data_IF_872411260947
#
_entry.id   IF_872411260947
#
_cell.length_a   1.000
_cell.length_b   1.000
_cell.length_c   1.000
_cell.angle_alpha   90.00
_cell.angle_beta   90.00
_cell.angle_gamma   90.00
#
_symmetry.space_group_name_H-M   'P 1'
#
loop_
_entity.id
_entity.type
_entity.pdbx_description
1 polymer ?
#
# COMPACT_ATOMS: atom_id res chain seq x y z
N UNK A 1 24.94 27.80 -21.88
CA UNK A 1 23.61 27.15 -21.73
C UNK A 1 23.24 27.39 -23.13
N UNK A 2 22.65 26.39 -23.85
CA UNK A 2 22.44 26.18 -25.56
C UNK A 2 20.79 26.53 -25.21
N UNK A 3 20.38 27.66 -25.78
CA UNK A 3 19.30 28.35 -26.18
C UNK A 3 18.47 27.77 -27.33
N UNK A 4 18.16 26.31 -27.43
CA UNK A 4 17.56 25.48 -27.68
C UNK A 4 16.31 25.29 -27.57
N UNK A 5 15.24 25.97 -28.25
CA UNK A 5 13.75 25.84 -28.59
C UNK A 5 13.39 24.42 -28.66
N UNK A 6 14.05 23.33 -29.09
CA UNK A 6 13.57 21.80 -28.90
C UNK A 6 13.77 21.69 -27.52
N UNK A 7 15.32 21.83 -26.80
CA UNK A 7 15.41 21.03 -25.38
C UNK A 7 14.43 21.98 -24.51
N UNK A 8 13.91 23.29 -24.70
CA UNK A 8 13.38 23.74 -23.74
C UNK A 8 12.00 23.22 -23.29
N UNK A 9 11.34 22.80 -25.30
CA UNK A 9 10.07 21.71 -25.17
C UNK A 9 10.35 20.81 -24.61
N UNK A 10 11.17 19.74 -24.81
CA UNK A 10 11.18 18.78 -24.41
C UNK A 10 11.01 18.71 -22.52
N UNK A 11 12.37 19.63 -22.01
CA UNK A 11 11.89 19.82 -20.74
C UNK A 11 10.38 19.35 -20.10
N UNK A 12 9.85 20.46 -20.59
CA UNK A 12 8.47 21.45 -20.41
C UNK A 12 7.44 19.57 -20.17
N UNK A 13 7.85 18.66 -21.72
CA UNK A 13 6.86 17.44 -21.53
C UNK A 13 7.77 16.59 -20.89
N UNK A 14 8.49 16.50 -20.07
CA UNK A 14 8.96 15.32 -19.08
C UNK A 14 8.51 15.55 -17.55
N UNK A 15 8.03 16.63 -17.65
CA UNK A 15 7.29 17.18 -16.59
C UNK A 15 5.79 16.68 -16.40
N UNK A 16 4.96 16.96 -16.98
CA UNK A 16 3.33 16.56 -17.44
C UNK A 16 3.54 15.09 -17.57
N UNK A 17 3.80 14.57 -18.83
CA UNK A 17 4.02 12.99 -19.29
C UNK A 17 4.99 12.23 -19.70
N UNK A 18 5.49 11.32 -18.39
CA UNK A 18 6.94 10.87 -19.30
C UNK A 18 6.87 9.72 -19.87
N UNK A 19 5.97 9.23 -20.58
CA UNK A 19 5.17 8.27 -21.50
C UNK A 19 5.45 9.04 -22.60
N UNK A 20 4.97 10.06 -22.77
CA UNK A 20 4.77 10.86 -24.45
C UNK A 20 6.41 11.58 -24.44
N UNK A 21 7.06 11.81 -23.52
CA UNK A 21 8.45 12.31 -23.51
C UNK A 21 9.32 11.21 -24.49
N UNK A 22 9.12 10.11 -24.05
CA UNK A 22 9.61 8.78 -25.04
C UNK A 22 9.84 8.79 -26.52
N UNK A 23 7.89 8.86 -26.71
CA UNK A 23 7.85 8.95 -28.47
C UNK A 23 8.57 10.16 -29.33
N UNK A 24 8.52 11.43 -28.01
CA UNK A 24 9.67 12.29 -29.10
C UNK A 24 10.95 11.59 -29.38
N UNK A 25 11.51 11.41 -28.11
CA UNK A 25 12.88 10.92 -28.41
C UNK A 25 13.35 9.95 -29.21
N UNK A 26 12.52 9.22 -29.89
CA UNK A 26 12.37 7.85 -30.50
C UNK A 26 12.35 8.45 -32.40
N UNK A 27 12.24 9.71 -32.59
CA UNK A 27 12.64 10.42 -33.77
C UNK A 27 13.42 11.35 -34.04
N UNK A 28 14.55 12.00 -33.06
CA UNK A 28 15.69 12.16 -33.52
C UNK A 28 16.53 11.12 -34.05
N UNK A 29 16.05 11.03 -35.49
CA UNK A 29 17.09 10.62 -36.22
C UNK A 29 18.74 11.17 -35.73
N UNK A 30 19.59 10.27 -34.69
CA UNK A 30 20.86 10.97 -34.59
C UNK A 30 20.87 10.39 -35.49
N UNK A 31 21.92 11.57 -36.50
CA UNK A 31 22.60 11.49 -37.70
C UNK A 31 24.04 10.99 -36.57
N UNK A 32 24.29 9.73 -37.11
CA UNK A 32 25.64 8.92 -36.46
C UNK A 32 26.65 10.22 -37.24
N UNK A 33 27.51 10.70 -36.30
CA UNK A 33 28.31 10.89 -36.84
C UNK A 33 29.40 10.33 -37.68
N UNK A 34 29.37 10.55 -39.22
CA UNK A 34 30.48 9.36 -40.32
C UNK A 34 31.46 9.43 -39.22
N UNK A 35 31.80 7.75 -38.93
CA UNK A 35 32.79 7.30 -38.33
C UNK A 35 33.95 7.33 -39.19
N UNK A 36 33.68 7.87 -40.41
CA UNK A 36 35.08 8.05 -41.79
C UNK A 36 36.51 7.93 -41.63
N UNK A 37 36.92 8.54 -40.14
CA UNK A 37 37.83 9.44 -39.35
C UNK A 37 38.78 8.69 -38.54
N UNK A 38 38.42 8.07 -37.64
CA UNK A 38 38.70 7.56 -36.25
C UNK A 38 39.47 6.22 -36.54
N UNK A 39 39.18 5.08 -37.43
CA UNK A 39 40.05 4.00 -37.44
C UNK A 39 41.48 4.17 -38.17
N UNK A 40 41.47 5.23 -39.26
CA UNK A 40 42.73 5.93 -39.79
C UNK A 40 43.63 6.38 -38.98
N UNK A 41 43.50 6.82 -37.66
CA UNK A 41 44.11 7.34 -36.61
C UNK A 41 44.64 6.71 -35.73
N UNK A 42 44.27 5.52 -35.49
CA UNK A 42 45.09 4.60 -34.59
C UNK A 42 46.07 3.64 -35.62
N UNK A 43 45.67 3.80 -36.71
CA UNK A 43 46.82 2.55 -37.21
C UNK A 43 48.47 3.14 -37.85
N UNK A 44 48.05 4.82 -37.30
CA UNK A 44 49.40 5.19 -37.52
C UNK A 44 50.30 5.62 -36.32
N UNK A 45 50.08 4.72 -34.99
CA UNK A 45 50.73 5.26 -33.91
C UNK A 45 51.64 3.91 -33.89
N UNK A 46 52.92 4.13 -33.12
CA UNK A 46 54.02 3.04 -33.24
C UNK A 46 53.28 2.34 -32.52
N UNK A 47 53.33 0.64 -32.98
CA UNK A 47 52.65 -0.47 -31.90
C UNK A 47 53.80 -0.44 -30.75
N UNK A 48 53.37 0.16 -29.37
CA UNK A 48 52.96 -0.99 -28.12
C UNK A 48 51.68 -0.36 -27.62
N UNK A 49 51.15 1.05 -27.87
CA UNK A 49 50.45 1.55 -27.55
C UNK A 49 48.51 0.73 -27.66
N UNK A 50 48.32 0.40 -28.93
CA UNK A 50 46.71 0.32 -29.16
C UNK A 50 46.37 -1.32 -28.38
N UNK A 51 47.34 -1.97 -28.34
CA UNK A 51 47.41 -3.08 -27.91
C UNK A 51 46.85 -3.17 -25.89
N UNK A 52 46.68 -1.83 -25.83
CA UNK A 52 46.46 -1.89 -24.25
C UNK A 52 45.09 -1.26 -24.64
N UNK A 53 44.38 -0.63 -25.00
CA UNK A 53 43.62 0.50 -25.28
C UNK A 53 42.53 -0.65 -25.34
N UNK A 54 42.33 -1.68 -25.97
CA UNK A 54 41.34 -2.44 -26.35
C UNK A 54 40.98 -3.33 -25.57
N UNK A 55 42.29 -3.76 -24.97
CA UNK A 55 41.70 -4.78 -23.45
C UNK A 55 41.01 -4.19 -22.36
N UNK A 56 41.40 -2.74 -22.23
CA UNK A 56 40.58 -1.95 -20.72
C UNK A 56 39.38 -1.62 -21.63
N UNK A 57 38.54 -1.45 -23.03
CA UNK A 57 37.64 -1.36 -23.00
C UNK A 57 36.37 -2.42 -23.06
N UNK A 58 37.36 -3.83 -23.20
CA UNK A 58 36.38 -5.04 -22.92
C UNK A 58 36.30 -5.53 -21.61
N UNK A 59 37.41 -4.78 -20.66
CA UNK A 59 37.09 -5.33 -19.16
C UNK A 59 35.86 -4.61 -18.77
N UNK A 60 35.94 -3.13 -19.30
CA UNK A 60 34.67 -2.18 -19.03
C UNK A 60 33.29 -2.57 -19.30
N UNK A 61 33.19 -3.43 -20.71
CA UNK A 61 32.16 -3.65 -21.09
C UNK A 61 31.75 -4.78 -20.39
N UNK A 62 32.60 -5.78 -20.03
CA UNK A 62 32.52 -7.26 -19.45
C UNK A 62 31.66 -6.92 -18.08
N UNK A 63 32.49 -5.94 -17.47
CA UNK A 63 32.09 -5.19 -16.34
C UNK A 63 30.72 -4.64 -15.90
N UNK A 64 30.04 -3.44 -16.99
CA UNK A 64 29.04 -3.13 -17.00
C UNK A 64 27.80 -4.57 -17.12
N UNK A 65 28.45 -5.59 -18.38
CA UNK A 65 27.32 -6.56 -18.23
C UNK A 65 27.10 -7.39 -17.27
N UNK A 66 27.91 -7.70 -16.83
CA UNK A 66 28.25 -8.43 -15.03
C UNK A 66 27.64 -7.63 -14.04
N UNK A 67 27.48 -6.35 -13.90
CA UNK A 67 26.55 -5.43 -13.24
C UNK A 67 25.04 -5.52 -13.47
N UNK A 68 24.83 -5.30 -14.49
CA UNK A 68 23.42 -5.53 -15.24
C UNK A 68 22.86 -6.81 -15.25
N UNK A 69 23.53 -8.04 -15.26
CA UNK A 69 23.06 -9.02 -14.93
C UNK A 69 22.94 -9.28 -13.97
N UNK A 70 23.78 -8.94 -12.86
CA UNK A 70 23.45 -9.01 -11.58
C UNK A 70 22.60 -8.03 -10.75
N UNK A 71 22.01 -7.07 -11.28
CA UNK A 71 21.23 -6.31 -10.90
C UNK A 71 19.25 -6.91 -11.33
N UNK A 72 19.64 -7.72 -12.36
CA UNK A 72 18.50 -8.19 -12.87
C UNK A 72 18.43 -9.41 -12.44
N UNK A 73 18.92 -10.34 -11.70
CA UNK A 73 19.14 -11.26 -11.19
C UNK A 73 18.64 -11.06 -9.66
N UNK A 74 19.13 -9.71 -9.20
CA UNK A 74 19.01 -9.06 -8.17
C UNK A 74 16.80 -8.71 -7.68
N UNK A 75 16.68 -8.05 -9.05
CA UNK A 75 15.46 -7.62 -9.04
C UNK A 75 14.28 -8.54 -9.29
N UNK A 76 14.74 -10.11 -9.76
CA UNK A 76 14.08 -10.88 -10.52
C UNK A 76 13.35 -11.72 -8.53
N UNK A 77 15.10 -11.54 -7.89
CA UNK A 77 15.19 -12.60 -6.39
C UNK A 77 13.88 -11.56 -4.99
N UNK A 78 14.12 -9.98 -5.89
CA UNK A 78 13.47 -9.42 -4.95
C UNK A 78 11.59 -9.57 -5.37
N UNK A 79 11.21 -9.75 -6.40
CA UNK A 79 10.08 -10.17 -6.93
C UNK A 79 9.60 -11.14 -6.64
N UNK A 80 10.40 -12.50 -6.52
CA UNK A 80 10.14 -13.74 -6.04
C UNK A 80 9.67 -13.81 -4.70
N UNK A 81 10.83 -13.21 -3.99
CA UNK A 81 10.71 -13.59 -2.00
C UNK A 81 9.26 -12.36 -2.32
N UNK A 82 8.87 -11.16 -3.10
CA UNK A 82 7.53 -10.65 -2.53
C UNK A 82 6.41 -11.59 -2.63
N UNK A 83 6.41 -12.49 -4.04
CA UNK A 83 5.18 -13.29 -4.62
C UNK A 83 5.41 -13.88 -3.32
N UNK A 84 6.08 -14.94 -2.78
CA UNK A 84 6.41 -15.71 -1.94
C UNK A 84 5.86 -15.22 -0.39
N UNK A 85 5.89 -13.81 -0.22
CA UNK A 85 5.82 -13.10 0.68
C UNK A 85 4.09 -13.47 0.69
N UNK A 86 3.21 -12.73 -0.17
CA UNK A 86 1.90 -12.63 -0.85
C UNK A 86 1.27 -13.75 -0.67
N UNK A 87 2.01 -14.78 -1.26
CA UNK A 87 1.61 -16.45 -1.23
C UNK A 87 1.24 -17.00 -0.13
N UNK A 88 2.18 -16.68 0.84
CA UNK A 88 2.36 -17.25 2.40
C UNK A 88 1.40 -16.37 3.33
N UNK A 89 1.19 -14.99 3.10
CA UNK A 89 0.00 -14.30 3.64
C UNK A 89 -1.51 -14.86 3.38
N UNK A 90 -1.67 -15.02 2.08
CA UNK A 90 -2.86 -15.68 1.55
C UNK A 90 -3.19 -17.00 2.21
N UNK A 91 -1.98 -17.69 2.52
CA UNK A 91 -2.39 -19.30 2.80
C UNK A 91 -2.54 -19.13 4.81
N UNK A 92 -1.92 -18.35 5.17
CA UNK A 92 -2.34 -17.96 6.81
C UNK A 92 -3.63 -17.53 6.88
N UNK A 93 -3.81 -16.29 5.76
CA UNK A 93 -5.34 -15.97 5.79
C UNK A 93 -6.37 -16.91 5.84
N UNK A 94 -6.12 -17.87 4.57
CA UNK A 94 -6.98 -18.90 4.12
C UNK A 94 -7.16 -20.05 5.68
N UNK A 95 -6.25 -20.36 6.10
CA UNK A 95 -6.44 -21.25 7.50
C UNK A 95 -6.88 -20.58 8.18
N UNK A 96 -6.93 -19.22 8.87
CA UNK A 96 -8.02 -18.66 9.88
C UNK A 96 -8.70 -18.81 9.69
N UNK A 97 -9.65 -18.07 8.03
CA UNK A 97 -10.79 -18.11 7.66
C UNK A 97 -11.61 -19.31 7.87
N UNK A 98 -10.50 -20.51 7.47
CA UNK A 98 -11.65 -21.89 7.54
C UNK A 98 -11.57 -22.54 8.99
N UNK A 99 -11.54 -21.69 9.94
CA UNK A 99 -11.80 -21.60 11.38
C UNK A 99 -13.29 -21.05 11.54
N UNK A 100 -13.46 -20.51 11.04
CA UNK A 100 -14.62 -18.98 11.33
C UNK A 100 -15.54 -19.83 10.64
N UNK A 101 -17.31 -19.84 10.90
CA UNK A 101 -17.95 -20.27 10.08
C UNK A 101 -19.84 -19.68 9.96
N UNK A 102 -20.18 -18.88 9.22
CA UNK A 102 -21.67 -18.54 9.62
C UNK A 102 -21.10 -16.76 9.12
N UNK A 103 -21.90 -16.27 9.76
CA UNK A 103 -21.43 -14.52 10.44
C UNK A 103 -20.67 -14.44 10.66
N UNK A 104 -19.28 -14.44 10.98
CA UNK A 104 -18.23 -14.16 12.01
C UNK A 104 -17.28 -14.56 10.77
N UNK A 105 -17.21 -15.86 9.91
CA UNK A 105 -16.59 -15.23 9.00
C UNK A 105 -16.95 -14.30 7.36
N UNK A 106 -18.22 -14.27 7.65
CA UNK A 106 -18.30 -13.08 6.37
C UNK A 106 -17.91 -11.61 7.16
N UNK A 107 -18.45 -12.05 8.41
CA UNK A 107 -17.88 -10.24 9.34
C UNK A 107 -16.14 -9.87 8.89
N UNK A 108 -15.30 -11.30 9.08
CA UNK A 108 -14.01 -11.36 8.70
C UNK A 108 -13.84 -11.09 7.40
N UNK A 109 -14.40 -11.47 6.08
CA UNK A 109 -14.09 -11.25 5.09
C UNK A 109 -14.35 -9.83 4.24
N UNK A 110 -15.63 -9.26 4.94
CA UNK A 110 -15.91 -7.74 5.13
C UNK A 110 -14.75 -6.65 5.45
N UNK A 111 -13.61 -6.96 6.40
CA UNK A 111 -12.52 -6.56 6.39
C UNK A 111 -11.31 -6.45 5.32
N UNK A 112 -11.29 -7.61 4.52
CA UNK A 112 -10.56 -7.52 3.99
C UNK A 112 -10.36 -6.57 2.53
N UNK A 113 -8.91 -6.66 1.72
CA UNK A 113 -9.59 -5.97 0.31
C UNK A 113 -10.28 -6.69 -0.43
N UNK A 114 -10.38 -6.11 -1.58
CA UNK A 114 -11.71 -6.76 -2.55
C UNK A 114 -10.63 -7.88 -3.56
N UNK A 115 -9.55 -7.72 -3.97
CA UNK A 115 -8.88 -8.64 -4.58
C UNK A 115 -8.19 -9.94 -3.64
N UNK A 116 -8.01 -10.08 -1.99
CA UNK A 116 -8.52 -10.76 -1.16
C UNK A 116 -9.30 -11.70 -1.01
N UNK A 117 -10.40 -11.01 -1.00
CA UNK A 117 -11.52 -11.86 -0.64
C UNK A 117 -11.87 -12.58 -2.16
N UNK A 118 -12.04 -11.58 -3.24
CA UNK A 118 -12.13 -12.10 -4.63
C UNK A 118 -11.20 -13.94 -4.71
N UNK A 119 -10.50 -14.02 -4.37
CA UNK A 119 -9.37 -15.28 -3.93
C UNK A 119 -10.46 -16.24 -3.45
N UNK A 120 -10.58 -15.73 -1.66
CA UNK A 120 -10.92 -17.23 -0.80
C UNK A 120 -12.25 -17.25 -0.91
N UNK A 121 -13.01 -15.90 -0.92
CA UNK A 121 -14.93 -16.22 -0.64
C UNK A 121 -15.69 -16.16 -1.56
N UNK A 122 -16.56 -17.66 -1.55
CA UNK A 122 -17.34 -18.05 -2.37
C UNK A 122 -18.22 -16.84 -2.51
N UNK A 123 -19.06 -17.72 -3.77
CA UNK A 123 -20.25 -16.82 -4.32
C UNK A 123 -21.04 -15.77 -3.06
N UNK A 124 -21.76 -17.10 -2.51
CA UNK A 124 -22.64 -16.64 -1.65
C UNK A 124 -21.80 -15.61 -0.43
N UNK A 125 -20.89 -16.06 -0.16
CA UNK A 125 -19.76 -15.08 1.44
C UNK A 125 -19.64 -14.05 0.95
N UNK A 126 -19.44 -13.49 -0.54
CA UNK A 126 -18.63 -12.40 -0.92
C UNK A 126 -19.77 -11.30 -1.50
N UNK A 127 -21.26 -12.24 -1.47
CA UNK A 127 -22.37 -11.41 -1.95
C UNK A 127 -22.58 -10.63 -0.21
N UNK A 128 -22.45 -11.54 0.09
CA UNK A 128 -22.86 -11.42 2.08
C UNK A 128 -21.74 -10.37 2.50
N UNK A 129 -20.61 -10.75 2.37
CA UNK A 129 -19.75 -9.65 2.61
C UNK A 129 -19.76 -8.02 1.95
N UNK A 130 -20.25 -8.11 0.68
CA UNK A 130 -20.72 -6.27 0.06
C UNK A 130 -21.22 -5.69 1.00
N UNK A 131 -22.96 -6.90 0.98
CA UNK A 131 -24.08 -6.28 1.86
C UNK A 131 -24.04 -5.71 2.93
N UNK A 132 -22.66 -6.42 4.05
CA UNK A 132 -22.52 -5.76 5.37
C UNK A 132 -21.59 -4.62 5.16
N UNK A 133 -20.93 -4.46 4.13
CA UNK A 133 -19.80 -3.29 4.23
C UNK A 133 -20.87 -2.13 3.29
N UNK A 134 -21.83 -1.99 3.21
CA UNK A 134 -22.77 -1.40 1.77
C UNK A 134 -23.66 -0.92 3.24
N UNK A 135 -23.87 -1.39 4.46
CA UNK A 135 -24.57 -0.59 5.60
C UNK A 135 -24.07 -0.84 6.37
N UNK A 136 -22.71 -0.76 7.08
CA UNK A 136 -21.86 -0.33 8.24
C UNK A 136 -21.29 0.77 7.94
N UNK A 137 -21.20 1.32 9.03
CA UNK A 137 -21.01 2.97 9.62
C UNK A 137 -20.00 2.78 10.03
N UNK A 138 -19.19 4.36 9.43
CA UNK A 138 -17.68 4.63 9.78
C UNK A 138 -18.00 5.29 11.48
N UNK A 139 -16.71 5.80 11.71
CA UNK A 139 -16.19 6.44 13.27
C UNK A 139 -17.02 7.64 13.03
N UNK A 140 -17.29 8.37 11.87
CA UNK A 140 -17.88 9.73 11.91
C UNK A 140 -19.69 9.95 11.68
N UNK A 141 -19.94 8.48 11.02
CA UNK A 141 -21.58 8.47 11.10
C UNK A 141 -21.99 7.96 12.62
N UNK A 142 -21.18 7.14 13.06
CA UNK A 142 -21.44 6.68 14.09
C UNK A 142 -21.78 7.67 15.44
N UNK A 143 -20.45 8.48 15.31
CA UNK A 143 -20.37 9.45 16.75
C UNK A 143 -21.28 10.91 16.11
N UNK A 144 -21.70 10.78 15.18
CA UNK A 144 -23.19 11.74 14.92
C UNK A 144 -24.31 11.35 15.36
N UNK A 145 -24.83 10.04 14.95
CA UNK A 145 -25.64 9.34 15.22
C UNK A 145 -25.59 9.12 16.59
N UNK A 146 -24.97 8.84 17.73
CA UNK A 146 -25.06 8.87 19.04
C UNK A 146 -24.52 10.01 19.76
N UNK A 147 -24.32 11.18 19.06
CA UNK A 147 -23.66 12.53 19.19
C UNK A 147 -22.65 12.43 20.47
N UNK A 148 -21.81 11.56 20.15
CA UNK A 148 -20.61 11.10 21.59
C UNK A 148 -19.58 11.77 20.60
N UNK A 149 -18.17 12.09 21.12
CA UNK A 149 -17.20 12.40 21.18
C UNK A 149 -16.37 11.19 20.63
N UNK A 150 -15.30 11.33 20.03
CA UNK A 150 -14.08 10.06 19.37
C UNK A 150 -13.37 9.47 20.99
N UNK A 151 -13.09 10.23 21.82
CA UNK A 151 -12.67 9.59 23.16
C UNK A 151 -14.15 8.99 23.98
N UNK A 152 -14.89 8.77 23.96
CA UNK A 152 -15.78 8.17 24.16
C UNK A 152 -16.46 6.66 23.38
N UNK A 153 -16.21 6.91 22.03
CA UNK A 153 -16.23 6.10 21.42
C UNK A 153 -15.51 4.97 20.92
N UNK A 154 -14.35 5.68 21.72
CA UNK A 154 -12.64 4.61 21.53
C UNK A 154 -12.84 3.61 22.67
N UNK A 155 -13.28 4.41 23.94
CA UNK A 155 -13.61 3.70 25.43
C UNK A 155 -14.86 2.83 25.22
N UNK A 156 -15.86 3.15 24.29
CA UNK A 156 -17.00 2.43 24.40
C UNK A 156 -16.41 0.63 23.57
N UNK A 157 -15.37 1.08 22.50
CA UNK A 157 -15.07 -0.35 22.02
C UNK A 157 -14.02 -0.90 22.40
N UNK A 158 -13.18 -0.13 22.92
CA UNK A 158 -12.08 -1.01 24.02
C UNK A 158 -12.40 -1.74 25.39
N UNK A 159 -13.76 -1.03 25.79
CA UNK A 159 -14.17 -2.10 26.54
C UNK A 159 -15.15 -2.75 26.38
N UNK A 160 -15.48 -2.81 24.95
CA UNK A 160 -15.93 -4.33 24.22
C UNK A 160 -18.21 -3.66 24.52
N UNK A 161 -17.75 -2.82 25.08
CA UNK A 161 -19.23 -2.16 25.00
C UNK A 161 -19.93 -1.82 24.15
N UNK A 162 -18.93 -1.47 22.78
CA UNK A 162 -19.79 -1.23 21.29
C UNK A 162 -18.69 -1.68 20.67
N UNK A 163 -18.27 -2.80 20.39
CA UNK A 163 -17.53 -3.21 19.26
C UNK A 163 -18.11 -3.36 17.75
N UNK A 164 -16.72 -2.83 17.18
CA UNK A 164 -16.67 -2.56 16.00
C UNK A 164 -17.05 -4.02 15.09
N UNK A 165 -17.33 -3.97 14.11
CA UNK A 165 -17.96 -5.38 13.36
C UNK A 165 -16.01 -5.56 12.49
N UNK A 166 -16.31 -4.74 11.79
CA UNK A 166 -14.83 -5.71 11.22
C UNK A 166 -13.61 -4.18 10.82
N UNK A 167 -12.40 -4.32 10.90
CA UNK A 167 -11.44 -3.13 10.30
C UNK A 167 -10.98 -3.49 8.75
N UNK A 168 -10.84 -2.11 7.97
CA UNK A 168 -10.72 -1.78 6.93
C UNK A 168 -9.87 -1.07 6.92
N UNK A 169 -8.35 -1.11 5.67
CA UNK A 169 -7.29 -0.47 5.54
C UNK A 169 -7.82 0.33 4.36
N UNK A 170 -8.09 1.56 4.37
CA UNK A 170 -8.05 2.83 3.21
C UNK A 170 -7.25 3.48 3.09
N UNK A 171 -6.84 3.63 1.82
CA UNK A 171 -5.21 4.70 1.21
C UNK A 171 -6.68 5.85 0.31
N UNK A 172 -6.22 7.02 1.09
CA UNK A 172 -6.35 8.36 0.86
C UNK A 172 -5.36 8.57 0.41
N UNK A 173 -4.49 9.05 1.32
CA UNK A 173 -3.03 10.05 1.60
C UNK A 173 -2.32 9.56 2.43
N UNK A 174 -2.87 8.39 3.33
CA UNK A 174 -2.03 7.63 4.52
C UNK A 174 -2.81 6.21 4.16
N UNK A 175 -2.15 5.27 4.51
CA UNK A 175 -3.08 4.22 4.66
C UNK A 175 -3.71 4.39 6.12
N UNK A 176 -4.96 3.87 6.93
CA UNK A 176 -5.11 4.29 7.66
C UNK A 176 -6.35 2.85 7.87
N UNK A 177 -6.48 2.46 9.51
CA UNK A 177 -7.51 0.95 9.57
C UNK A 177 -8.31 2.31 9.99
N UNK A 178 -9.52 1.69 9.38
CA UNK A 178 -10.76 2.78 9.57
C UNK A 178 -11.84 1.08 10.32
N UNK A 179 -12.43 1.81 11.59
CA UNK A 179 -13.44 0.58 12.27
C UNK A 179 -14.65 1.55 11.67
N UNK A 180 -15.73 -0.11 11.29
CA UNK A 180 -16.83 -0.66 10.85
C UNK A 180 -17.82 -0.81 11.90
N UNK A 181 -19.39 -0.34 12.09
CA UNK A 181 -20.12 -0.68 13.12
C UNK A 181 -21.60 -0.79 12.42
N UNK A 182 -22.63 -1.86 12.69
CA UNK A 182 -23.40 -1.90 12.03
C UNK A 182 -24.30 -0.95 12.57
N UNK A 183 -25.46 -0.32 11.29
CA UNK A 183 -26.68 0.17 11.59
C UNK A 183 -27.78 -0.21 12.78
N UNK A 184 -27.89 -1.74 13.18
CA UNK A 184 -28.59 -1.88 13.71
C UNK A 184 -27.96 -1.99 15.01
N UNK A 185 -26.86 -2.41 15.43
CA UNK A 185 -25.99 -2.38 16.75
C UNK A 185 -25.78 -0.63 17.31
N UNK A 186 -25.48 0.25 15.87
CA UNK A 186 -25.79 1.46 16.26
C UNK A 186 -27.06 1.75 17.20
N UNK A 187 -28.30 1.33 16.81
CA UNK A 187 -29.58 2.40 16.65
C UNK A 187 -30.27 1.13 18.20
N UNK A 188 -29.68 -0.24 18.88
CA UNK A 188 -29.85 -0.77 20.00
C UNK A 188 -28.91 -0.10 21.00
N UNK A 189 -27.17 0.74 20.52
CA UNK A 189 -26.46 1.49 21.66
C UNK A 189 -27.60 2.45 22.11
N UNK A 190 -28.15 3.41 21.29
CA UNK A 190 -29.07 4.93 21.79
C UNK A 190 -29.18 4.74 22.89
N UNK A 191 -30.16 3.06 23.53
CA UNK A 191 -30.67 3.11 24.58
C UNK A 191 -29.88 3.03 25.69
N UNK A 192 -28.72 2.34 25.72
CA UNK A 192 -27.55 2.37 26.64
C UNK A 192 -27.00 3.71 26.62
N UNK A 193 -26.55 4.54 26.27
CA UNK A 193 -25.81 5.53 26.25
C UNK A 193 -25.73 6.38 27.73
N UNK A 194 -27.10 6.23 28.09
CA UNK A 194 -27.65 7.09 29.93
C UNK A 194 -26.66 6.09 30.81
N UNK A 195 -26.68 4.91 30.46
CA UNK A 195 -26.08 4.25 31.21
C UNK A 195 -24.45 4.39 31.35
N UNK A 196 -23.95 4.19 30.02
CA UNK A 196 -22.46 4.26 29.91
C UNK A 196 -21.79 5.23 30.42
N UNK A 197 -22.70 6.38 29.80
CA UNK A 197 -22.11 7.69 30.56
C UNK A 197 -22.11 7.75 32.12
N UNK A 198 -23.24 7.41 32.65
CA UNK A 198 -23.12 7.43 34.35
C UNK A 198 -21.89 6.66 34.68
N UNK A 199 -21.54 5.65 34.16
CA UNK A 199 -20.36 4.77 34.46
C UNK A 199 -19.01 5.20 34.30
N UNK A 200 -19.14 5.96 33.25
CA UNK A 200 -17.72 6.51 32.42
C UNK A 200 -17.97 8.24 34.01
N UNK A 201 -18.70 8.63 34.14
CA UNK A 201 -18.96 9.71 35.11
C UNK A 201 -18.03 9.34 36.31
N UNK A 202 -18.63 8.14 36.76
CA UNK A 202 -18.21 6.67 38.08
C UNK A 202 -16.85 7.04 38.11
N UNK A 203 -16.31 6.30 37.02
CA UNK A 203 -14.80 6.21 37.06
C UNK A 203 -14.25 7.05 37.29
N UNK A 204 -14.08 8.42 36.39
CA UNK A 204 -13.46 9.50 36.08
C UNK A 204 -13.92 10.28 37.52
N UNK A 205 -14.69 10.08 38.38
CA UNK A 205 -14.45 10.40 39.98
C UNK A 205 -13.54 9.73 40.53
N UNK A 206 -13.82 8.45 40.71
CA UNK A 206 -13.40 7.59 41.44
C UNK A 206 -11.55 7.44 41.21
N UNK A 207 -11.34 7.98 40.13
CA UNK A 207 -9.85 8.11 39.37
C UNK A 207 -8.89 9.18 39.61
N UNK A 208 -10.22 9.96 40.04
CA UNK A 208 -9.32 11.70 40.53
C UNK A 208 -9.61 11.65 41.94
N UNK A 209 -10.31 11.05 42.58
CA UNK A 209 -10.25 10.94 44.59
C UNK A 209 -9.54 10.10 44.87
N UNK A 210 -9.00 9.27 43.96
CA UNK A 210 -7.86 7.97 44.58
C UNK A 210 -8.81 6.95 45.40
N UNK A 211 -9.95 6.71 45.47
CA UNK A 211 -10.96 5.96 46.33
C UNK A 211 -10.62 4.71 45.50
N UNK A 212 -9.75 3.76 45.91
CA UNK A 212 -9.95 2.44 45.90
C UNK A 212 -11.82 1.87 46.00
N UNK A 213 -12.24 1.26 44.60
CA UNK A 213 -13.20 0.72 44.53
C UNK A 213 -13.17 -0.69 46.01
N UNK A 214 -14.20 -0.44 46.66
CA UNK A 214 -14.05 -1.56 47.73
C UNK A 214 -13.90 -3.33 47.03
N UNK A 215 -12.94 -4.12 46.96
CA UNK A 215 -12.87 -5.29 46.33
C UNK A 215 -14.27 -6.01 47.50
N UNK A 216 -15.25 -6.65 46.68
CA UNK A 216 -15.99 -7.87 47.38
C UNK A 216 -15.44 -9.06 46.83
#
# INVERSE_FOLDING_TARGET
MTDDPIFKRVMRLWTIDPAKAKLYLGKVVVQEPERAGSEAFLNQLPIPLAEHGRKIGDVHAAKVLRTARDKADAAEARQQAENARKQARLRKLQNSLALLSGLARITALAGLTSEERDRIATGPERTAAIAMRKTALRSDDVRRQLQCTSSELNRWDSDGRLPHLFIKKTTFEKTTNCRFWSAEQIAEAVAYLPAWREQDRIRKTFARTNLKPAED
#
